data_IF_987376494277
#
_entry.id   IF_987376494277
#
_cell.length_a   1.000
_cell.length_b   1.000
_cell.length_c   1.000
_cell.angle_alpha   90.00
_cell.angle_beta   90.00
_cell.angle_gamma   90.00
#
_symmetry.space_group_name_H-M   'P 1'
#
loop_
_entity.id
_entity.type
_entity.pdbx_description
1 polymer ?
#
# COMPACT_ATOMS: atom_id res chain seq x y z
N UNK A 1 -22.48 12.59 -2.25
CA UNK A 1 -22.22 12.19 -0.82
C UNK A 1 -21.52 11.22 -0.56
N UNK A 2 -20.42 10.50 -0.20
CA UNK A 2 -19.59 9.40 0.09
C UNK A 2 -19.91 8.94 1.26
N UNK A 3 -20.72 7.71 1.56
CA UNK A 3 -20.47 7.49 3.05
C UNK A 3 -19.64 7.47 3.42
N UNK A 4 -19.52 8.21 4.86
CA UNK A 4 -18.44 8.14 5.96
C UNK A 4 -18.26 6.39 5.98
N UNK A 5 -16.96 5.74 5.31
CA UNK A 5 -17.03 4.26 5.79
C UNK A 5 -16.42 4.06 7.08
N UNK A 6 -17.46 3.59 7.76
CA UNK A 6 -17.13 2.95 9.16
C UNK A 6 -15.46 2.83 9.54
N UNK A 7 -15.15 3.61 10.47
CA UNK A 7 -14.08 2.97 11.50
C UNK A 7 -13.49 1.79 11.71
N UNK A 8 -13.33 0.87 10.66
CA UNK A 8 -13.12 -0.14 10.62
C UNK A 8 -11.63 -0.20 10.74
N UNK A 9 -10.37 -0.71 11.51
CA UNK A 9 -9.05 -1.29 11.83
C UNK A 9 -8.57 -2.54 10.88
N UNK A 10 -8.31 -2.76 10.19
CA UNK A 10 -8.29 -4.03 9.51
C UNK A 10 -7.35 -5.23 10.64
N UNK A 11 -8.75 -6.05 10.30
CA UNK A 11 -8.62 -7.49 10.52
C UNK A 11 -8.04 -8.34 10.16
N UNK A 12 -7.68 -8.41 8.77
CA UNK A 12 -6.71 -9.56 8.23
C UNK A 12 -5.88 -8.72 7.37
N UNK A 13 -4.59 -9.63 8.08
CA UNK A 13 -3.40 -8.95 6.78
C UNK A 13 -2.35 -7.58 8.02
N UNK A 14 -2.69 -7.94 9.10
CA UNK A 14 -2.13 -6.80 10.28
C UNK A 14 -1.26 -7.33 10.89
N UNK A 15 -0.84 -8.67 10.47
CA UNK A 15 1.11 -9.36 10.71
C UNK A 15 1.70 -9.63 9.91
N UNK A 16 2.99 -9.51 9.89
CA UNK A 16 4.03 -9.88 8.78
C UNK A 16 3.93 -11.08 8.94
N UNK A 17 3.76 -11.91 7.93
CA UNK A 17 3.52 -13.11 6.98
C UNK A 17 5.05 -14.07 6.75
N UNK A 18 5.30 -13.02 5.71
CA UNK A 18 6.57 -13.72 5.15
C UNK A 18 7.71 -13.54 5.55
N UNK A 19 8.22 -11.81 5.55
CA UNK A 19 8.96 -11.41 5.65
C UNK A 19 9.69 -11.47 7.47
N UNK A 20 10.56 -10.69 7.59
CA UNK A 20 10.95 -9.95 9.22
C UNK A 20 10.52 -8.89 9.49
N UNK A 21 10.81 -7.96 8.64
CA UNK A 21 9.99 -6.84 8.53
C UNK A 21 9.04 -6.61 7.70
N UNK A 22 8.08 -5.47 8.10
CA UNK A 22 6.77 -4.93 7.52
C UNK A 22 6.95 -3.17 7.84
N UNK A 23 5.92 -2.59 6.14
CA UNK A 23 5.65 -1.61 6.57
C UNK A 23 4.04 -1.67 6.52
N UNK A 24 3.35 -1.21 7.70
CA UNK A 24 2.15 -0.96 8.14
C UNK A 24 1.26 0.38 7.63
N UNK A 25 0.46 0.34 7.62
CA UNK A 25 -0.38 1.28 7.42
C UNK A 25 -1.01 1.92 8.71
N UNK A 26 -0.91 3.27 8.88
CA UNK A 26 -1.65 3.75 10.06
C UNK A 26 -2.94 5.14 9.50
N UNK A 27 -2.40 4.91 7.75
CA UNK A 27 -3.64 6.03 8.11
C UNK A 27 -4.39 5.25 6.87
N UNK A 28 -5.35 5.79 6.53
CA UNK A 28 -6.55 5.33 5.94
C UNK A 28 -6.48 5.81 4.35
N UNK A 29 -6.67 4.76 3.08
CA UNK A 29 -6.46 5.49 2.35
C UNK A 29 -6.70 4.93 0.89
N UNK A 30 -6.67 5.10 -0.78
CA UNK A 30 -6.74 3.97 -1.51
C UNK A 30 -5.29 4.40 -1.75
N UNK A 31 -4.28 3.53 -2.39
CA UNK A 31 -3.46 3.14 -3.25
C UNK A 31 -3.49 2.34 -4.72
N UNK A 32 -2.93 3.33 -5.66
CA UNK A 32 -3.22 3.01 -7.02
C UNK A 32 -2.29 2.15 -7.24
N UNK A 33 -1.95 1.79 -8.51
CA UNK A 33 -1.20 0.39 -8.95
C UNK A 33 0.31 1.27 -9.16
N UNK A 34 0.20 2.32 -9.61
CA UNK A 34 1.90 3.49 -10.05
C UNK A 34 1.90 3.75 -8.75
N UNK A 35 1.70 3.78 -7.55
CA UNK A 35 2.17 4.12 -5.88
C UNK A 35 2.43 3.02 -5.61
N UNK A 36 2.32 1.89 -5.55
CA UNK A 36 2.56 0.76 -4.95
C UNK A 36 3.65 0.20 -5.80
N UNK A 37 3.68 0.48 -7.07
CA UNK A 37 5.21 0.09 -7.79
C UNK A 37 6.08 1.13 -7.79
N UNK A 38 5.46 2.27 -7.39
CA UNK A 38 6.98 3.44 -6.68
C UNK A 38 7.63 3.17 -5.93
N UNK A 39 6.85 2.87 -4.48
CA UNK A 39 7.71 1.94 -3.32
C UNK A 39 8.05 1.50 -3.72
N UNK A 40 7.47 0.16 -4.41
CA UNK A 40 8.55 -1.60 -4.26
C UNK A 40 9.68 -1.03 -5.30
N UNK A 41 9.86 -0.26 -5.97
CA UNK A 41 10.81 0.07 -7.03
C UNK A 41 12.01 1.19 -6.36
N UNK A 42 11.52 2.03 -5.30
CA UNK A 42 12.34 2.43 -4.51
C UNK A 42 13.05 1.58 -3.47
N UNK A 43 12.25 0.98 -2.95
CA UNK A 43 13.02 -0.28 -2.17
C UNK A 43 13.91 -1.36 -2.85
N UNK A 44 13.20 -2.05 -3.74
CA UNK A 44 14.50 -2.89 -4.61
C UNK A 44 15.72 -2.10 -4.98
N UNK A 45 16.02 -0.82 -5.17
CA UNK A 45 16.80 -0.18 -5.59
C UNK A 45 17.83 0.38 -4.49
N UNK A 46 16.99 0.53 -2.92
CA UNK A 46 17.97 1.19 -1.99
C UNK A 46 18.95 -0.57 -1.41
N UNK A 47 17.99 -1.42 -1.44
CA UNK A 47 18.92 -2.72 -0.97
C UNK A 47 19.80 -3.35 -2.19
N UNK A 48 20.05 -2.60 -2.90
CA UNK A 48 20.54 -2.78 -4.46
C UNK A 48 20.23 -4.50 -5.07
N UNK A 49 18.79 -4.68 -5.04
CA UNK A 49 18.26 -6.67 -5.20
C UNK A 49 18.77 -7.37 -4.27
N UNK A 50 18.99 -6.94 -3.18
CA UNK A 50 19.69 -8.01 -1.80
C UNK A 50 18.33 -8.20 -1.08
N UNK A 51 18.08 -9.40 -0.72
CA UNK A 51 16.73 -9.77 0.10
C UNK A 51 15.53 -9.87 -0.77
N UNK A 52 14.90 -10.22 -0.03
CA UNK A 52 13.27 -10.44 -0.72
C UNK A 52 11.87 -9.42 -0.49
N UNK A 53 11.32 -9.37 -1.28
CA UNK A 53 10.29 -8.13 -1.08
C UNK A 53 8.89 -8.70 -1.14
N UNK A 54 8.02 -8.77 -0.33
CA UNK A 54 6.72 -8.78 -1.13
C UNK A 54 5.81 -7.91 -0.67
N UNK A 55 4.34 -7.70 -1.75
CA UNK A 55 3.52 -6.81 -2.08
C UNK A 55 2.49 -7.14 -1.17
N UNK A 56 1.98 -6.91 0.08
CA UNK A 56 0.82 -7.80 0.34
C UNK A 56 -0.25 -6.96 -0.21
N UNK A 57 -0.38 -6.04 -0.85
CA UNK A 57 -1.55 -5.24 -1.42
C UNK A 57 -1.87 -5.74 -2.78
N UNK A 58 -3.09 -6.00 -2.99
CA UNK A 58 -3.58 -5.67 -4.69
C UNK A 58 -4.50 -4.70 -5.12
N UNK A 59 -4.29 -4.04 -6.54
CA UNK A 59 -5.18 -3.02 -6.61
C UNK A 59 -6.39 -3.61 -7.05
N UNK A 60 -7.73 -4.23 -6.68
CA UNK A 60 -8.49 -5.21 -7.28
C UNK A 60 -9.89 -4.11 -7.28
N UNK A 61 -9.78 -3.01 -6.65
CA UNK A 61 -11.30 -1.97 -7.16
C UNK A 61 -10.87 -1.09 -7.87
N UNK A 62 -11.84 -1.26 -9.30
CA UNK A 62 -12.34 -0.20 -10.22
C UNK A 62 -12.66 1.03 -9.85
N UNK A 63 -12.05 2.05 -10.53
CA UNK A 63 -12.64 3.62 -10.11
C UNK A 63 -12.27 4.09 -12.10
N UNK A 64 -13.44 4.21 -11.73
CA UNK A 64 -14.33 4.64 -12.87
C UNK A 64 -14.31 6.73 -13.09
N UNK A 65 -13.99 6.70 -14.68
CA UNK A 65 -14.02 7.98 -14.65
C UNK A 65 -14.99 8.29 -15.57
N UNK A 66 -15.47 10.19 -16.12
CA UNK A 66 -16.45 10.35 -17.24
C UNK A 66 -15.33 11.25 -17.67
N UNK A 67 -15.03 11.09 -19.17
CA UNK A 67 -14.46 12.52 -19.66
C UNK A 67 -14.78 13.25 -19.09
N UNK A 68 -14.02 15.16 -19.12
CA UNK A 68 -14.04 15.72 -18.76
C UNK A 68 -15.13 16.89 -19.33
N UNK A 69 -15.22 16.47 -20.86
CA UNK A 69 -16.01 16.93 -21.47
C UNK A 69 -17.95 17.16 -21.53
N UNK A 70 -17.92 15.94 -20.14
CA UNK A 70 -19.58 15.19 -20.09
C UNK A 70 -19.80 15.82 -19.18
N UNK A 71 -21.67 16.21 -19.25
CA UNK A 71 -22.48 16.76 -18.20
C UNK A 71 -22.72 15.92 -17.18
N UNK A 72 -23.08 15.68 -16.36
CA UNK A 72 -23.50 14.80 -15.30
C UNK A 72 -24.78 13.73 -15.58
N UNK A 73 -25.30 12.68 -15.56
CA UNK A 73 -25.90 11.95 -16.07
C UNK A 73 -25.78 11.09 -16.91
N UNK A 74 -26.77 10.58 -17.87
CA UNK A 74 -26.47 9.07 -19.12
C UNK A 74 -25.19 8.09 -18.25
N UNK A 75 -25.50 7.48 -16.71
CA UNK A 75 -24.48 6.41 -16.56
C UNK A 75 -23.48 6.50 -16.12
N UNK A 76 -22.52 5.40 -15.77
CA UNK A 76 -21.81 5.10 -15.15
C UNK A 76 -20.18 5.14 -16.18
N UNK A 77 -19.46 5.94 -16.17
CA UNK A 77 -18.26 5.89 -16.70
C UNK A 77 -17.26 4.57 -16.93
N UNK A 78 -16.30 4.25 -18.20
CA UNK A 78 -15.39 3.15 -17.75
C UNK A 78 -14.47 3.61 -16.82
N UNK A 79 -14.10 2.32 -16.04
CA UNK A 79 -13.00 1.85 -15.20
C UNK A 79 -11.69 2.41 -15.83
N UNK A 80 -10.97 3.18 -15.29
CA UNK A 80 -9.36 3.82 -15.70
C UNK A 80 -8.54 3.19 -15.09
N UNK A 81 -8.49 3.04 -13.99
CA UNK A 81 -7.68 2.56 -12.96
C UNK A 81 -8.07 2.40 -11.51
N UNK A 82 -7.40 0.99 -11.04
CA UNK A 82 -7.57 0.33 -10.40
C UNK A 82 -6.52 0.73 -9.33
N UNK A 83 -7.72 0.62 -7.74
CA UNK A 83 -7.57 1.16 -6.55
C UNK A 83 -6.98 -0.49 -5.01
N UNK A 84 -6.23 0.08 -4.35
CA UNK A 84 -6.17 -1.03 -3.44
C UNK A 84 -6.78 0.03 -2.06
N UNK A 85 -8.19 -0.73 -1.87
CA UNK A 85 -8.26 0.11 -0.53
C UNK A 85 -7.74 -0.37 0.77
N UNK A 86 -7.16 0.67 1.56
CA UNK A 86 -6.12 0.20 2.63
C UNK A 86 -6.89 1.32 3.89
N UNK A 87 -6.63 0.12 4.85
CA UNK A 87 -7.30 0.48 6.39
C UNK A 87 -6.51 0.37 7.56
N UNK A 88 -6.28 1.13 8.37
CA UNK A 88 -4.90 1.27 9.46
C UNK A 88 -5.17 0.25 10.11
N UNK A 89 -3.54 -0.40 9.99
CA UNK A 89 -3.16 -1.82 10.91
C UNK A 89 -2.95 -2.70 9.18
N UNK A 90 -3.03 -2.56 8.03
CA UNK A 90 -2.97 -3.02 7.18
C UNK A 90 -1.41 -3.39 6.73
N UNK A 91 -0.66 -4.92 6.87
CA UNK A 91 0.92 -4.47 6.09
C UNK A 91 0.61 -4.26 4.70
N UNK A 92 1.48 -3.58 4.39
CA UNK A 92 1.07 -3.30 2.67
C UNK A 92 2.63 -3.51 1.90
N UNK A 93 3.69 -3.74 2.49
CA UNK A 93 5.00 -4.63 2.28
C UNK A 93 5.96 -5.54 3.04
N UNK A 94 6.46 -6.45 2.62
CA UNK A 94 7.11 -7.51 3.73
C UNK A 94 8.63 -7.31 3.27
N UNK A 95 9.42 -7.19 4.34
CA UNK A 95 11.22 -7.51 3.25
C UNK A 95 12.02 -8.36 4.97
N UNK A 96 12.84 -9.37 3.65
CA UNK A 96 13.22 -10.05 4.22
C UNK A 96 15.02 -10.72 3.59
N UNK A 97 16.09 -10.93 4.95
CA UNK A 97 17.25 -11.30 4.27
C UNK A 97 18.41 -9.94 4.14
N UNK A 98 17.98 -8.89 4.82
CA UNK A 98 19.17 -7.68 4.97
C UNK A 98 18.69 -6.89 6.32
N UNK A 99 20.05 -6.64 6.69
CA UNK A 99 20.04 -5.80 8.20
C UNK A 99 18.70 -4.88 8.35
N UNK A 100 18.09 -4.61 10.07
CA UNK A 100 16.91 -3.92 10.21
C UNK A 100 17.28 -2.07 9.40
N UNK A 101 18.66 -1.98 9.70
CA UNK A 101 19.00 -0.77 9.41
C UNK A 101 18.75 -0.55 8.21
N UNK A 102 19.03 -1.26 7.09
CA UNK A 102 18.78 -1.35 5.74
C UNK A 102 17.49 -1.31 5.40
N UNK A 103 16.48 -2.12 6.21
CA UNK A 103 15.05 -2.02 6.11
C UNK A 103 14.47 -0.85 6.28
N UNK A 104 14.85 -0.62 7.60
CA UNK A 104 14.06 1.28 7.88
C UNK A 104 14.38 2.07 6.78
N UNK A 105 15.79 2.14 6.69
CA UNK A 105 15.81 3.16 5.74
C UNK A 105 15.30 2.57 3.80
N UNK A 106 15.10 1.42 3.78
CA UNK A 106 14.16 1.23 2.38
C UNK A 106 12.91 1.39 2.74
N UNK A 107 11.93 1.08 3.95
CA UNK A 107 10.82 1.30 3.98
C UNK A 107 10.29 2.90 4.40
N UNK A 108 11.57 3.65 4.62
CA UNK A 108 10.97 5.08 4.42
C UNK A 108 11.17 6.03 3.10
N UNK A 109 12.26 5.72 2.74
CA UNK A 109 12.09 5.71 0.73
C UNK A 109 10.63 5.56 0.55
N UNK A 110 10.40 4.32 0.91
CA UNK A 110 9.13 3.53 0.10
C UNK A 110 7.40 4.23 0.53
N UNK A 111 7.65 4.77 2.14
CA UNK A 111 6.94 5.47 3.25
C UNK A 111 6.45 7.05 2.29
N UNK A 112 7.89 7.75 1.74
CA UNK A 112 7.71 8.82 1.09
C UNK A 112 6.71 8.85 -0.55
N UNK A 113 6.97 7.58 -0.63
CA UNK A 113 5.94 7.61 -2.04
C UNK A 113 4.36 7.15 -1.65
N UNK A 114 3.93 6.84 -0.75
CA UNK A 114 2.54 6.60 -0.54
C UNK A 114 1.92 7.97 0.19
N UNK A 115 0.32 8.11 -0.45
CA UNK A 115 -0.58 9.08 -0.10
C UNK A 115 -0.78 9.11 1.42
N UNK A 116 -0.07 8.16 2.32
CA UNK A 116 -0.77 7.22 3.45
C UNK A 116 0.64 7.42 4.50
N UNK A 117 -0.16 7.31 5.58
CA UNK A 117 1.06 7.17 7.04
C UNK A 117 1.06 5.54 7.11
N UNK A 118 2.69 5.52 7.12
CA UNK A 118 2.82 3.88 7.51
C UNK A 118 4.05 4.15 8.98
N UNK A 119 3.92 3.09 9.29
CA UNK A 119 4.86 2.36 10.57
C UNK A 119 5.56 1.29 10.15
N UNK A 120 7.52 1.15 10.57
CA UNK A 120 8.06 0.16 10.52
C UNK A 120 7.51 -0.74 11.68
N UNK A 121 7.23 -2.24 11.04
CA UNK A 121 6.81 -3.27 12.18
C UNK A 121 7.41 -4.30 11.88
N UNK A 122 8.65 -4.92 13.23
CA UNK A 122 9.37 -6.26 13.05
C UNK A 122 7.98 -7.49 13.16
N UNK A 123 8.31 -8.57 12.78
CA UNK A 123 7.59 -9.69 12.77
C UNK A 123 7.61 -10.26 14.38
N UNK A 124 6.24 -9.85 14.81
CA UNK A 124 5.90 -10.47 16.26
C UNK A 124 5.78 -12.45 16.17
N UNK A 125 6.86 -13.08 16.91
CA UNK A 125 6.94 -14.42 17.04
C UNK A 125 5.67 -14.62 18.02
N UNK A 126 4.45 -15.07 17.69
CA UNK A 126 3.31 -15.23 18.49
C UNK A 126 1.98 -15.63 17.98
#
# INVERSE_FOLDING_TARGET
>A
MLQPARRKVATVGAKVSFGEYGLKAVGRGRLTARQIEAARRAMTRHIKRGGRIWIRIFPDKPVSQKPAEVRMGNGKGNPEYYVAEIQPGKVLYEMDGVDEALAREAFALAAAKLPIRTTFVHRLLG
#
